data_IF_205865223955
#
_entry.id   IF_205865223955
#
_cell.length_a   1.000
_cell.length_b   1.000
_cell.length_c   1.000
_cell.angle_alpha   90.00
_cell.angle_beta   90.00
_cell.angle_gamma   90.00
#
_symmetry.space_group_name_H-M   'P 1'
#
loop_
_entity.id
_entity.type
_entity.pdbx_description
1 polymer ?
#
# COMPACT_ATOMS: atom_id res chain seq x y z
N UNK A 1 -66.49 38.89 -1.68
CA UNK A 1 -66.10 38.55 -0.18
C UNK A 1 -64.92 38.47 -0.06
N UNK A 2 -63.63 38.33 0.92
CA UNK A 2 -63.03 37.77 1.45
C UNK A 2 -61.71 37.33 0.59
N UNK A 3 -60.29 38.06 0.70
CA UNK A 3 -59.87 38.54 2.00
C UNK A 3 -58.38 38.88 1.48
N UNK A 4 -57.48 39.51 1.52
CA UNK A 4 -56.31 39.87 1.98
C UNK A 4 -54.56 38.97 1.68
N UNK A 5 -53.62 39.91 1.23
CA UNK A 5 -52.59 40.78 1.35
C UNK A 5 -51.76 40.29 0.42
N UNK A 6 -51.09 41.82 0.21
CA UNK A 6 -50.40 42.73 0.17
C UNK A 6 -48.89 41.65 -0.05
N UNK A 7 -48.09 43.11 -0.78
CA UNK A 7 -47.01 42.85 -1.39
C UNK A 7 -45.97 42.71 -0.07
N UNK A 8 -44.43 42.62 -0.10
CA UNK A 8 -43.27 43.04 0.46
C UNK A 8 -42.44 42.79 0.04
N UNK A 9 -41.10 44.00 -0.60
CA UNK A 9 -39.54 43.53 -0.81
C UNK A 9 -38.85 43.56 -0.33
N UNK A 10 -37.48 43.02 -0.24
CA UNK A 10 -36.12 43.91 0.15
C UNK A 10 -35.99 44.24 1.31
N UNK A 11 -34.49 43.78 1.53
CA UNK A 11 -33.42 43.78 2.52
C UNK A 11 -32.84 43.09 3.77
N UNK A 12 -31.34 42.93 3.86
CA UNK A 12 -30.69 43.04 4.89
C UNK A 12 -30.36 42.67 6.21
N UNK A 13 -29.66 41.50 6.21
CA UNK A 13 -28.83 41.67 7.84
C UNK A 13 -29.20 41.44 9.13
N UNK A 14 -28.17 40.94 9.96
CA UNK A 14 -28.01 40.94 11.52
C UNK A 14 -28.74 40.44 12.25
N UNK A 15 -28.56 39.08 13.01
CA UNK A 15 -27.50 38.61 14.14
C UNK A 15 -28.54 38.49 15.22
N UNK A 16 -28.36 37.69 16.04
CA UNK A 16 -27.35 36.44 17.08
C UNK A 16 -28.33 35.43 17.44
N UNK A 17 -27.34 34.21 17.63
CA UNK A 17 -25.87 34.08 18.34
C UNK A 17 -25.99 32.47 18.52
N UNK A 18 -24.30 32.45 18.09
CA UNK A 18 -23.58 31.17 18.62
C UNK A 18 -23.87 29.98 18.02
N UNK A 19 -22.59 29.21 17.09
CA UNK A 19 -22.83 28.18 16.83
C UNK A 19 -21.52 28.35 16.07
N UNK A 20 -20.25 27.85 16.34
CA UNK A 20 -18.98 27.60 16.13
C UNK A 20 -18.28 26.92 14.71
N UNK A 21 -18.04 27.03 13.45
CA UNK A 21 -17.33 26.98 12.72
C UNK A 21 -17.03 27.70 11.74
N UNK A 22 -15.74 28.71 12.62
CA UNK A 22 -14.84 29.93 12.13
C UNK A 22 -13.63 29.69 11.34
N UNK A 23 -13.79 29.74 9.95
CA UNK A 23 -12.70 30.00 9.20
C UNK A 23 -12.83 30.74 7.91
N UNK A 24 -12.39 31.91 7.36
CA UNK A 24 -12.97 32.37 6.33
C UNK A 24 -12.04 32.07 4.84
N UNK A 25 -11.54 31.63 3.91
CA UNK A 25 -11.32 31.03 2.78
C UNK A 25 -12.05 30.30 1.92
N UNK A 26 -11.07 30.07 1.00
CA UNK A 26 -9.93 29.37 0.68
C UNK A 26 -9.22 30.81 0.03
N UNK A 27 -8.44 30.90 0.70
CA UNK A 27 -7.28 31.62 -0.27
C UNK A 27 -6.80 31.19 -0.86
N UNK A 28 -6.33 31.71 -2.22
CA UNK A 28 -5.50 30.80 -3.36
C UNK A 28 -6.04 29.66 -3.34
N UNK A 29 -5.39 28.56 -4.10
CA UNK A 29 -6.21 27.20 -4.73
C UNK A 29 -5.21 26.07 -4.41
N UNK A 30 -5.76 25.33 -4.16
CA UNK A 30 -5.52 23.53 -4.45
C UNK A 30 -6.57 23.31 -4.87
N UNK A 31 -6.08 22.31 -6.29
CA UNK A 31 -6.29 21.80 -6.84
C UNK A 31 -5.48 20.27 -7.94
N UNK A 32 -6.01 18.86 -6.77
CA UNK A 32 -5.22 17.73 -7.05
C UNK A 32 -6.17 16.95 -7.24
N UNK A 33 -6.02 16.74 -8.68
CA UNK A 33 -7.49 15.59 -9.21
C UNK A 33 -9.01 16.03 -8.46
N UNK A 34 -9.63 15.24 -7.96
CA UNK A 34 -10.91 15.62 -7.60
C UNK A 34 -10.94 16.83 -5.87
N UNK A 35 -9.58 16.67 -5.52
CA UNK A 35 -9.60 17.61 -4.11
C UNK A 35 -9.28 19.02 -4.87
N UNK A 36 -10.01 19.71 -3.69
CA UNK A 36 -10.04 20.84 -3.88
C UNK A 36 -9.98 21.83 -2.57
N UNK A 37 -9.25 22.80 -2.71
CA UNK A 37 -8.92 23.58 -1.14
C UNK A 37 -8.08 24.65 -1.31
N UNK A 38 -7.58 25.42 -0.08
CA UNK A 38 -6.66 26.22 0.04
C UNK A 38 -6.26 26.95 1.29
N UNK A 39 -5.96 28.16 1.60
CA UNK A 39 -5.13 28.82 2.54
C UNK A 39 -6.67 29.36 3.33
N UNK A 40 -6.50 28.94 5.05
CA UNK A 40 -7.72 29.80 5.61
C UNK A 40 -7.46 30.40 6.77
N UNK A 41 -8.07 31.46 6.81
CA UNK A 41 -7.79 31.91 8.13
C UNK A 41 -8.56 31.89 9.91
N UNK A 42 -8.23 32.23 10.87
CA UNK A 42 -9.32 31.78 11.71
C UNK A 42 -9.92 33.35 11.92
N UNK A 43 -11.65 33.41 12.23
CA UNK A 43 -12.35 34.42 11.53
C UNK A 43 -12.31 35.21 13.21
N UNK A 44 -11.41 35.08 14.25
CA UNK A 44 -11.41 36.05 15.36
C UNK A 44 -10.39 36.96 14.88
N UNK A 45 -9.37 36.55 14.32
CA UNK A 45 -7.85 37.21 14.37
C UNK A 45 -7.44 37.32 12.90
N UNK A 46 -7.90 37.06 12.32
CA UNK A 46 -7.58 37.23 10.60
C UNK A 46 -6.61 36.57 10.29
N UNK A 47 -5.93 35.60 11.38
CA UNK A 47 -4.65 35.32 11.30
C UNK A 47 -4.40 33.99 10.67
N UNK A 48 -3.68 33.50 9.48
CA UNK A 48 -3.57 32.01 8.92
C UNK A 48 -3.93 30.97 9.75
N UNK A 49 -4.46 30.23 9.86
CA UNK A 49 -4.73 29.16 10.72
C UNK A 49 -4.08 27.44 10.20
N UNK A 50 -5.13 27.51 8.63
CA UNK A 50 -4.08 25.78 8.26
C UNK A 50 -4.17 25.77 6.38
N UNK A 51 -4.07 25.08 5.91
CA UNK A 51 -3.98 24.87 4.30
C UNK A 51 -5.44 23.33 4.38
N UNK A 52 -5.81 23.17 3.34
CA UNK A 52 -6.73 22.41 3.70
C UNK A 52 -7.35 21.63 2.29
N UNK A 53 -7.76 20.87 1.98
CA UNK A 53 -8.31 20.36 0.43
C UNK A 53 -9.54 19.05 0.96
N UNK A 54 -10.54 19.33 -0.14
CA UNK A 54 -11.41 18.36 0.47
C UNK A 54 -11.99 17.63 -0.63
N UNK A 55 -12.40 16.29 -0.88
CA UNK A 55 -12.87 15.72 -1.86
C UNK A 55 -14.47 15.16 -1.48
N UNK A 56 -15.31 14.84 -2.42
CA UNK A 56 -16.41 14.59 -1.93
C UNK A 56 -16.35 12.67 -2.22
N UNK A 57 -17.01 11.88 -1.93
CA UNK A 57 -17.37 10.73 -2.16
C UNK A 57 -18.22 10.30 -2.01
N UNK A 58 -18.75 9.04 -2.70
CA UNK A 58 -19.75 8.06 -3.06
C UNK A 58 -20.91 7.97 -1.59
N UNK A 59 -20.29 7.86 -0.91
CA UNK A 59 -20.46 7.54 0.59
C UNK A 59 -21.60 8.50 1.41
N UNK A 60 -20.92 9.77 0.35
CA UNK A 60 -21.96 10.68 0.99
C UNK A 60 -21.01 11.58 1.78
N UNK A 61 -20.05 11.27 2.33
CA UNK A 61 -19.06 12.02 3.00
C UNK A 61 -18.10 12.75 1.98
N UNK A 62 -18.20 14.11 2.56
CA UNK A 62 -16.88 14.90 2.17
C UNK A 62 -15.51 15.03 3.01
N UNK A 63 -14.82 14.49 2.63
CA UNK A 63 -13.35 14.17 3.87
C UNK A 63 -12.63 15.34 3.10
N UNK A 64 -12.13 15.74 4.16
CA UNK A 64 -10.98 16.85 4.10
C UNK A 64 -9.32 16.38 4.56
N UNK A 65 -8.74 16.72 4.28
CA UNK A 65 -7.21 16.65 5.07
C UNK A 65 -6.55 18.32 5.16
N UNK A 66 -6.36 18.54 6.45
CA UNK A 66 -5.61 19.04 7.02
C UNK A 66 -4.28 19.63 7.26
N UNK A 67 -3.46 20.29 7.30
CA UNK A 67 -1.79 20.77 8.05
C UNK A 67 -2.40 22.61 8.35
N UNK A 68 -1.73 22.44 9.55
CA UNK A 68 -1.91 23.88 10.23
C UNK A 68 -0.78 24.38 10.53
N UNK A 69 -0.55 26.04 10.60
CA UNK A 69 0.06 26.39 10.68
C UNK A 69 1.50 26.23 11.52
N UNK A 70 1.30 25.01 12.06
CA UNK A 70 2.46 24.60 13.41
C UNK A 70 3.19 23.65 12.21
N UNK A 71 2.49 22.49 11.27
CA UNK A 71 2.46 21.39 10.89
C UNK A 71 1.83 20.42 11.34
N UNK A 72 0.88 20.58 12.29
CA UNK A 72 -0.40 19.58 12.76
C UNK A 72 -1.03 18.65 11.73
N UNK A 73 -0.93 17.78 11.34
CA UNK A 73 -2.23 17.21 10.21
C UNK A 73 -3.26 17.11 11.36
N UNK A 74 -4.79 16.86 10.37
CA UNK A 74 -5.54 16.66 10.76
C UNK A 74 -6.52 15.93 9.29
N UNK A 75 -7.50 15.03 9.62
CA UNK A 75 -8.51 14.56 8.97
C UNK A 75 -10.19 15.15 9.31
N UNK A 76 -10.42 15.48 8.58
CA UNK A 76 -11.95 16.07 8.85
C UNK A 76 -12.80 15.09 7.77
N UNK A 77 -13.97 14.95 8.58
CA UNK A 77 -15.22 13.87 7.90
C UNK A 77 -16.74 14.68 7.89
N UNK A 78 -17.19 15.27 6.86
CA UNK A 78 -18.42 15.96 7.09
C UNK A 78 -19.44 15.15 6.14
N UNK A 79 -20.76 14.70 6.83
CA UNK A 79 -21.79 14.20 6.51
C UNK A 79 -23.09 14.63 6.56
N UNK A 80 -23.81 14.57 5.93
CA UNK A 80 -25.11 15.52 5.96
C UNK A 80 -25.78 14.94 7.03
N UNK A 81 -26.21 13.70 7.08
CA UNK A 81 -27.15 12.76 8.60
C UNK A 81 -26.41 13.03 9.77
N UNK A 82 -25.24 13.76 9.99
CA UNK A 82 -24.62 13.72 11.24
C UNK A 82 -25.45 14.54 11.92
N UNK A 83 -25.67 14.58 13.03
CA UNK A 83 -26.31 15.38 14.06
C UNK A 83 -24.95 15.49 15.48
N UNK A 84 -24.16 16.20 15.45
CA UNK A 84 -22.87 16.36 16.44
C UNK A 84 -23.26 17.35 17.25
N UNK A 85 -22.55 17.27 18.44
CA UNK A 85 -22.71 18.53 19.68
C UNK A 85 -21.31 18.82 19.96
N UNK A 86 -20.90 20.06 19.62
CA UNK A 86 -19.72 20.86 19.68
C UNK A 86 -18.43 20.16 21.01
N UNK A 87 -17.57 19.85 20.92
CA UNK A 87 -16.97 19.62 22.00
C UNK A 87 -17.09 18.10 22.57
N UNK A 88 -18.06 16.91 22.58
CA UNK A 88 -18.21 15.27 22.85
C UNK A 88 -17.52 14.55 22.18
N UNK A 89 -16.81 13.56 22.54
CA UNK A 89 -16.05 13.17 21.77
C UNK A 89 -16.65 11.98 20.96
N UNK A 90 -16.50 11.73 19.62
CA UNK A 90 -16.94 11.19 18.78
C UNK A 90 -16.29 9.61 18.41
N UNK A 91 -16.24 9.19 18.39
CA UNK A 91 -15.53 7.55 18.43
C UNK A 91 -15.61 7.36 16.82
N UNK A 92 -14.08 7.11 16.38
CA UNK A 92 -14.30 6.10 14.86
C UNK A 92 -13.04 5.15 15.07
N UNK A 93 -13.57 4.29 13.91
CA UNK A 93 -12.44 3.27 14.52
C UNK A 93 -11.83 3.47 12.83
N UNK A 94 -10.74 3.84 12.48
CA UNK A 94 -9.79 4.09 11.10
C UNK A 94 -9.29 2.99 10.87
N UNK A 95 -9.49 2.24 9.82
CA UNK A 95 -8.68 1.25 9.26
C UNK A 95 -7.76 1.63 7.35
N UNK A 96 -6.61 1.73 7.63
CA UNK A 96 -5.60 2.26 6.62
C UNK A 96 -5.40 0.39 5.80
N UNK A 97 -5.51 0.37 4.40
CA UNK A 97 -5.44 -0.98 3.84
C UNK A 97 -5.12 -2.05 4.49
N UNK A 98 -6.37 -2.11 5.23
CA UNK A 98 -7.12 -3.18 6.19
C UNK A 98 -6.40 -3.77 7.47
N UNK A 99 -5.27 -2.61 7.77
CA UNK A 99 -4.29 -2.74 8.80
C UNK A 99 -4.95 -3.21 10.13
N UNK A 100 -4.33 -3.46 11.29
CA UNK A 100 -5.10 -2.79 12.60
C UNK A 100 -5.78 -1.44 12.92
N UNK A 101 -7.13 -1.33 13.47
CA UNK A 101 -7.74 -0.23 13.45
C UNK A 101 -6.99 0.84 14.61
N UNK A 102 -7.27 1.80 14.07
CA UNK A 102 -7.08 2.60 15.02
C UNK A 102 -8.25 3.24 15.11
N UNK A 103 -8.52 3.14 16.67
CA UNK A 103 -9.75 3.25 17.78
C UNK A 103 -9.20 4.81 17.95
N UNK A 104 -10.29 6.19 17.21
CA UNK A 104 -9.78 7.90 17.54
C UNK A 104 -10.77 8.43 18.34
N UNK A 105 -11.11 9.39 18.78
CA UNK A 105 -11.82 10.18 19.26
C UNK A 105 -11.93 11.33 18.31
N UNK A 106 -12.52 11.29 17.35
CA UNK A 106 -13.25 12.72 16.80
C UNK A 106 -13.52 13.89 17.57
N UNK A 107 -13.20 15.20 17.36
CA UNK A 107 -13.81 16.27 17.61
C UNK A 107 -14.55 17.18 16.89
N UNK A 108 -15.72 17.24 17.05
CA UNK A 108 -17.07 17.46 16.54
C UNK A 108 -16.65 19.15 16.34
N UNK A 109 -16.51 19.74 15.33
CA UNK A 109 -15.87 21.57 15.00
C UNK A 109 -17.20 22.26 14.68
N UNK A 110 -18.34 21.31 13.96
CA UNK A 110 -19.53 21.68 13.40
C UNK A 110 -20.33 20.92 14.24
N UNK A 111 -22.11 21.07 13.43
CA UNK A 111 -22.94 19.91 13.95
C UNK A 111 -23.13 18.71 12.51
N UNK A 112 -22.04 18.83 11.91
CA UNK A 112 -22.15 17.79 10.66
C UNK A 112 -20.36 17.39 10.59
N UNK A 113 -19.78 18.36 11.15
CA UNK A 113 -17.88 18.01 10.89
C UNK A 113 -17.29 17.35 11.79
N UNK A 114 -17.02 16.25 12.05
CA UNK A 114 -15.73 15.61 13.22
C UNK A 114 -14.40 16.18 12.44
N UNK A 115 -13.02 16.37 13.03
CA UNK A 115 -11.72 16.54 13.19
C UNK A 115 -11.14 15.14 13.84
N UNK A 116 -10.53 14.66 13.12
CA UNK A 116 -9.50 13.35 13.83
C UNK A 116 -7.98 13.83 13.97
N UNK A 117 -7.62 14.44 14.92
CA UNK A 117 -6.17 15.00 15.05
C UNK A 117 -5.22 13.92 14.71
N UNK A 118 -3.96 14.07 13.78
CA UNK A 118 -3.14 13.34 13.29
C UNK A 118 -1.95 14.10 13.87
N UNK A 119 -1.16 13.83 14.95
CA UNK A 119 0.25 14.45 15.67
C UNK A 119 1.07 13.90 14.32
N UNK A 120 2.18 14.81 13.81
CA UNK A 120 3.23 14.59 13.21
C UNK A 120 4.04 13.49 13.35
N UNK A 121 4.06 13.16 14.65
CA UNK A 121 5.05 12.17 14.99
C UNK A 121 4.46 10.95 15.38
N UNK A 122 3.16 11.28 15.23
CA UNK A 122 1.84 9.93 15.12
C UNK A 122 1.50 8.58 14.61
N UNK A 123 1.66 7.13 15.01
CA UNK A 123 1.98 6.38 13.28
C UNK A 123 0.31 6.13 12.51
N UNK A 124 -0.39 7.27 13.31
CA UNK A 124 -1.69 7.63 12.39
C UNK A 124 -0.96 8.42 11.35
N UNK A 125 -0.80 9.61 11.20
CA UNK A 125 -0.22 10.48 10.38
C UNK A 125 0.95 9.43 9.28
N UNK A 126 1.46 8.32 9.87
CA UNK A 126 2.63 8.05 9.28
C UNK A 126 2.22 6.86 8.50
N UNK A 127 0.33 6.44 8.71
CA UNK A 127 -0.26 5.59 8.05
C UNK A 127 -0.68 5.78 7.00
N UNK A 128 -1.55 6.95 7.57
CA UNK A 128 -2.14 7.86 6.03
C UNK A 128 -1.38 7.76 5.14
N UNK A 129 -0.16 8.51 5.50
CA UNK A 129 1.10 9.11 4.27
C UNK A 129 1.25 7.85 3.15
N UNK A 130 0.96 6.87 3.64
CA UNK A 130 1.14 5.52 3.05
C UNK A 130 0.40 4.62 2.27
N UNK A 131 -0.90 5.00 3.18
CA UNK A 131 -2.49 4.38 2.94
C UNK A 131 -2.93 4.54 1.34
N UNK A 132 -3.07 3.83 0.81
CA UNK A 132 -3.92 3.50 -0.67
C UNK A 132 -5.23 3.66 -0.21
N UNK A 133 -6.14 2.89 0.92
CA UNK A 133 -7.14 2.99 1.16
C UNK A 133 -7.58 3.78 2.79
N UNK A 134 -8.35 3.58 3.19
CA UNK A 134 -9.13 4.08 4.76
C UNK A 134 -10.48 3.29 4.69
N UNK A 135 -10.69 2.81 5.65
CA UNK A 135 -11.85 2.82 6.35
C UNK A 135 -12.36 3.89 7.25
N UNK A 136 -13.42 4.17 7.63
CA UNK A 136 -13.62 5.07 9.16
C UNK A 136 -15.34 4.32 9.28
N UNK A 137 -15.25 3.34 10.60
CA UNK A 137 -16.28 3.26 11.05
C UNK A 137 -16.95 3.48 12.19
N UNK A 138 -18.26 4.32 12.26
CA UNK A 138 -18.80 5.37 13.11
C UNK A 138 -20.01 4.94 13.29
N UNK A 139 -20.86 5.04 14.34
CA UNK A 139 -22.38 5.03 14.15
C UNK A 139 -22.83 3.94 13.51
N UNK A 140 -22.25 2.68 13.81
CA UNK A 140 -23.02 1.10 13.18
C UNK A 140 -22.96 1.40 11.53
N UNK A 141 -21.94 2.68 10.97
CA UNK A 141 -21.72 2.46 9.23
C UNK A 141 -19.95 2.35 9.33
N UNK A 142 -20.14 1.71 8.17
CA UNK A 142 -18.50 1.64 6.84
C UNK A 142 -18.77 2.35 6.42
N UNK A 143 -17.70 3.67 6.05
CA UNK A 143 -17.58 4.71 5.53
C UNK A 143 -15.96 3.98 4.87
N UNK A 144 -15.93 4.37 3.28
CA UNK A 144 -14.57 3.75 2.21
C UNK A 144 -14.02 4.55 1.57
N UNK A 145 -13.24 5.09 1.94
CA UNK A 145 -12.17 6.39 1.26
C UNK A 145 -10.96 5.75 -0.08
N UNK A 146 -10.72 6.02 -1.19
CA UNK A 146 -9.66 5.67 -1.89
C UNK A 146 -8.88 6.87 -1.36
N UNK A 147 -7.35 6.41 -1.11
CA UNK A 147 -6.36 7.61 -1.22
C UNK A 147 -5.54 7.74 -1.85
N UNK A 148 -5.55 7.10 -2.95
CA UNK A 148 -4.15 7.41 -4.33
C UNK A 148 -4.30 8.65 -4.78
N UNK A 149 -5.04 9.49 -4.55
CA UNK A 149 -4.57 11.10 -4.79
C UNK A 149 -3.77 11.63 -3.45
N UNK A 150 -3.77 11.10 -2.41
CA UNK A 150 -3.55 11.84 -1.27
C UNK A 150 -1.75 12.32 -1.51
N UNK A 151 -1.26 11.22 -1.70
CA UNK A 151 -0.02 11.29 -2.38
C UNK A 151 0.91 12.33 -2.82
N UNK A 152 -0.15 12.92 -3.99
CA UNK A 152 0.35 14.14 -4.62
C UNK A 152 -0.66 15.51 -3.88
N UNK A 153 -1.62 15.32 -3.01
CA UNK A 153 -2.21 16.62 -2.31
C UNK A 153 -1.05 16.96 -1.36
N UNK A 154 -0.62 15.81 -0.05
CA UNK A 154 0.08 16.22 1.11
C UNK A 154 1.38 17.05 0.99
N UNK A 155 2.17 17.29 -0.62
CA UNK A 155 3.15 18.19 -0.13
C UNK A 155 2.79 19.19 -1.25
N UNK A 156 1.42 19.04 -1.46
CA UNK A 156 0.60 20.71 -1.90
C UNK A 156 -0.01 21.28 -0.82
N UNK A 157 -0.26 20.55 -0.07
CA UNK A 157 -0.49 21.19 1.52
C UNK A 157 0.67 21.68 2.22
N UNK A 158 1.44 21.31 2.31
CA UNK A 158 2.82 21.71 3.08
C UNK A 158 3.20 22.42 2.12
N UNK A 159 3.58 22.61 0.28
CA UNK A 159 3.50 24.09 0.23
C UNK A 159 3.11 25.19 0.34
N UNK A 160 1.43 25.04 0.60
CA UNK A 160 0.46 25.86 0.75
C UNK A 160 1.24 26.84 2.02
N UNK A 161 1.33 25.93 3.42
CA UNK A 161 1.73 26.20 4.57
C UNK A 161 2.69 27.20 4.55
N UNK A 162 3.91 26.55 3.42
CA UNK A 162 5.53 27.36 3.40
C UNK A 162 5.25 28.63 3.13
N UNK A 163 4.49 28.83 1.70
CA UNK A 163 4.37 30.24 1.22
C UNK A 163 3.32 30.86 2.01
N UNK A 164 2.42 30.79 2.66
CA UNK A 164 1.58 31.75 3.11
C UNK A 164 2.56 31.91 4.40
N UNK A 165 3.37 30.96 5.19
CA UNK A 165 4.44 31.68 6.14
C UNK A 165 5.29 32.64 5.86
N UNK A 166 5.62 32.12 4.56
CA UNK A 166 6.98 33.36 3.86
C UNK A 166 6.13 34.44 3.87
N UNK A 167 5.01 34.48 2.18
CA UNK A 167 4.72 35.89 1.97
C UNK A 167 4.08 36.22 2.08
N UNK A 168 3.11 36.02 3.22
CA UNK A 168 1.38 36.53 3.97
C UNK A 168 0.24 35.93 3.26
N UNK A 169 -0.98 35.84 3.38
CA UNK A 169 -2.33 35.66 2.50
C UNK A 169 -2.15 36.36 1.71
N UNK A 170 -2.43 37.56 1.77
CA UNK A 170 -1.70 38.28 0.49
C UNK A 170 -1.23 37.43 -1.23
N UNK A 171 -0.60 36.71 -1.40
CA UNK A 171 0.47 35.85 -1.91
C UNK A 171 -0.05 34.73 -1.98
N UNK A 172 -1.28 34.47 -1.51
CA UNK A 172 -1.53 33.49 -1.62
C UNK A 172 -2.43 33.01 -3.78
N UNK A 173 -2.00 32.03 -4.27
CA UNK A 173 -1.95 31.61 -5.48
C UNK A 173 -2.05 30.36 -5.86
N UNK A 174 -2.16 29.25 -6.82
CA UNK A 174 -2.06 28.02 -7.12
C UNK A 174 -1.21 27.56 -6.22
N UNK A 175 -1.28 26.67 -5.41
CA UNK A 175 -0.34 26.08 -4.68
C UNK A 175 0.16 24.95 -5.09
N UNK A 176 -0.98 24.07 -6.06
CA UNK A 176 -0.89 22.71 -6.89
C UNK A 176 0.48 22.60 -7.74
N UNK A 177 1.09 24.39 -8.08
CA UNK A 177 2.30 24.03 -8.67
C UNK A 177 3.42 23.87 -8.25
N UNK A 178 4.05 22.89 -7.80
CA UNK A 178 5.10 22.42 -6.84
C UNK A 178 6.66 23.97 -7.52
N UNK A 179 7.20 24.30 -7.00
CA UNK A 179 8.29 25.05 -7.34
C UNK A 179 9.30 23.78 -8.01
N UNK A 180 9.47 24.33 -8.81
CA UNK A 180 10.58 23.65 -9.79
C UNK A 180 11.84 23.65 -8.43
N UNK A 181 12.26 22.45 -8.84
CA UNK A 181 13.89 22.32 -8.21
C UNK A 181 14.71 23.07 -8.58
N UNK A 182 15.35 24.42 -8.27
CA UNK A 182 16.12 24.87 -8.89
C UNK A 182 17.91 24.23 -9.33
N UNK A 183 18.28 24.23 -10.76
CA UNK A 183 19.70 23.39 -10.70
C UNK A 183 20.42 24.29 -10.21
N UNK A 184 21.30 24.02 -9.11
CA UNK A 184 22.29 24.62 -8.69
C UNK A 184 23.73 24.41 -9.82
N UNK A 185 23.82 25.27 -10.29
CA UNK A 185 25.11 25.77 -11.11
C UNK A 185 26.65 25.33 -10.45
N UNK A 186 27.60 24.84 -11.02
CA UNK A 186 28.68 24.44 -10.48
C UNK A 186 29.68 25.84 -10.48
N UNK A 187 29.66 26.21 -8.76
CA UNK A 187 31.00 26.93 -9.01
C UNK A 187 31.71 26.44 -7.53
N UNK A 188 32.91 26.17 -7.44
CA UNK A 188 34.01 25.92 -6.23
C UNK A 188 33.86 26.76 -5.33
N UNK A 189 33.96 26.82 -4.02
CA UNK A 189 35.04 25.59 -3.40
C UNK A 189 34.92 25.36 -2.09
N UNK A 190 35.27 24.00 -1.50
CA UNK A 190 35.30 24.00 0.31
C UNK A 190 34.17 23.28 0.89
N UNK A 191 34.22 21.94 1.28
CA UNK A 191 33.53 21.31 2.58
C UNK A 191 32.46 20.46 2.42
N UNK A 192 33.01 19.24 2.62
CA UNK A 192 31.83 18.30 2.05
C UNK A 192 30.64 18.05 3.03
N UNK A 193 29.68 18.40 2.93
CA UNK A 193 28.22 18.06 3.69
C UNK A 193 28.05 17.12 3.56
N UNK A 194 28.06 15.76 3.82
CA UNK A 194 27.99 14.41 3.80
C UNK A 194 26.29 14.32 2.85
N UNK A 195 26.92 13.19 1.74
CA UNK A 195 25.44 12.96 1.10
C UNK A 195 24.36 12.52 1.91
N UNK A 196 23.19 13.14 1.70
CA UNK A 196 21.95 12.47 2.82
C UNK A 196 21.93 11.21 2.26
N UNK A 197 22.15 10.22 3.43
CA UNK A 197 21.98 8.88 3.05
C UNK A 197 20.55 7.92 2.38
N UNK A 198 20.83 7.61 0.91
CA UNK A 198 19.92 7.07 0.46
C UNK A 198 19.06 6.49 1.67
N UNK A 199 17.57 6.79 1.56
CA UNK A 199 16.34 6.15 2.49
C UNK A 199 16.40 4.92 2.16
N UNK A 200 16.92 3.41 2.67
CA UNK A 200 16.56 1.98 2.43
C UNK A 200 15.67 1.59 3.25
N UNK A 201 15.26 0.87 2.50
CA UNK A 201 14.04 0.57 3.11
C UNK A 201 14.17 -1.15 3.57
N UNK A 202 13.63 -1.72 4.44
CA UNK A 202 13.22 -3.69 4.47
C UNK A 202 12.18 -3.80 3.59
N UNK A 203 13.01 -4.71 2.44
CA UNK A 203 11.96 -5.59 1.62
C UNK A 203 12.52 -6.91 1.87
N UNK A 204 11.52 -7.46 1.67
CA UNK A 204 11.38 -9.24 1.97
C UNK A 204 10.35 -9.82 1.49
N UNK A 205 10.53 -11.17 1.37
CA UNK A 205 9.70 -11.88 0.28
C UNK A 205 9.71 -13.45 0.56
N UNK A 206 9.47 -14.50 0.05
CA UNK A 206 9.91 -16.07 0.50
C UNK A 206 10.51 -16.38 -1.16
N UNK A 207 11.52 -17.41 -0.80
CA UNK A 207 11.98 -17.94 -1.61
C UNK A 207 12.00 -19.59 -1.73
N UNK A 208 12.36 -20.65 -2.40
CA UNK A 208 12.42 -21.86 -2.00
C UNK A 208 13.78 -22.57 -2.84
N UNK A 209 14.51 -23.30 -2.22
CA UNK A 209 15.67 -24.68 -2.66
C UNK A 209 14.75 -25.09 -3.75
N UNK A 210 15.57 -25.23 -4.76
CA UNK A 210 15.37 -26.22 -6.07
C UNK A 210 16.21 -26.96 -6.22
N UNK A 211 17.66 -26.90 -5.76
CA UNK A 211 18.86 -27.72 -6.18
C UNK A 211 19.57 -27.94 -4.69
N UNK A 212 20.75 -29.22 -4.53
CA UNK A 212 20.75 -29.65 -3.54
C UNK A 212 22.20 -28.90 -3.20
N UNK A 213 23.09 -28.05 -4.25
CA UNK A 213 24.16 -27.01 -4.58
C UNK A 213 23.45 -25.19 -4.06
N UNK A 214 22.20 -25.62 -3.07
CA UNK A 214 22.13 -23.93 -2.73
C UNK A 214 21.14 -23.29 -3.68
N UNK A 215 21.24 -23.42 -4.70
CA UNK A 215 19.41 -22.68 -5.67
C UNK A 215 18.83 -22.19 -5.17
N UNK A 216 18.18 -21.14 -4.84
CA UNK A 216 16.65 -20.58 -4.89
C UNK A 216 15.68 -19.97 -5.60
N UNK A 217 14.71 -20.08 -5.98
CA UNK A 217 14.06 -19.36 -6.28
C UNK A 217 13.32 -18.05 -5.75
N UNK A 218 13.12 -17.13 -6.61
CA UNK A 218 12.07 -16.03 -5.90
C UNK A 218 11.36 -15.30 -7.06
N UNK A 219 11.00 -14.40 -6.88
CA UNK A 219 10.48 -13.56 -7.93
C UNK A 219 11.59 -12.58 -7.98
N UNK A 220 11.67 -12.01 -9.21
CA UNK A 220 12.46 -10.87 -9.86
C UNK A 220 12.34 -9.42 -8.70
N UNK A 221 11.07 -8.86 -8.98
CA UNK A 221 10.52 -7.78 -7.73
C UNK A 221 11.07 -8.22 -6.14
N UNK A 222 11.18 -9.23 -5.90
CA UNK A 222 11.63 -9.39 -4.49
C UNK A 222 13.10 -8.73 -4.26
N UNK A 223 14.29 -9.25 -5.30
CA UNK A 223 15.17 -9.04 -4.68
C UNK A 223 15.74 -7.51 -5.70
N UNK A 224 14.83 -6.89 -7.14
CA UNK A 224 14.75 -5.41 -7.18
C UNK A 224 15.30 -4.39 -6.30
N UNK A 225 15.98 -3.94 -6.23
CA UNK A 225 16.41 -2.69 -6.08
C UNK A 225 17.17 -2.87 -4.43
N UNK A 226 17.52 -4.12 -4.18
CA UNK A 226 18.27 -4.54 -3.31
C UNK A 226 19.87 -4.00 -3.54
N UNK A 227 20.28 -3.45 -1.80
CA UNK A 227 21.37 -3.16 -2.08
C UNK A 227 22.33 -3.67 -1.03
N UNK A 228 23.51 -4.26 -1.16
CA UNK A 228 24.35 -4.76 -0.64
C UNK A 228 23.86 -5.94 -0.31
N UNK A 229 23.85 -6.84 0.69
CA UNK A 229 23.38 -8.00 0.81
C UNK A 229 22.21 -8.57 0.70
N UNK A 230 22.00 -9.69 0.40
CA UNK A 230 20.68 -10.19 0.24
C UNK A 230 20.93 -11.06 1.12
N UNK A 231 19.59 -11.17 2.24
CA UNK A 231 19.37 -12.50 2.77
C UNK A 231 18.51 -13.58 2.88
N UNK A 232 18.98 -14.51 3.48
CA UNK A 232 17.94 -15.74 3.57
C UNK A 232 18.20 -16.12 4.67
N UNK A 233 16.99 -17.05 5.41
CA UNK A 233 16.88 -18.06 6.05
C UNK A 233 15.91 -19.29 6.36
N UNK A 234 15.88 -20.14 6.94
CA UNK A 234 15.12 -20.92 6.64
C UNK A 234 14.23 -20.58 8.20
N UNK A 235 12.94 -20.90 8.70
CA UNK A 235 12.63 -20.94 10.04
C UNK A 235 13.22 -21.23 10.96
N UNK A 236 13.36 -20.34 11.96
CA UNK A 236 14.33 -20.24 12.98
C UNK A 236 15.64 -20.53 13.02
N UNK A 237 15.97 -20.32 11.51
CA UNK A 237 17.72 -20.48 11.32
C UNK A 237 18.21 -19.25 11.31
N UNK A 238 20.11 -18.86 11.45
CA UNK A 238 20.65 -17.80 11.33
C UNK A 238 20.29 -17.15 9.78
N UNK A 239 20.51 -15.92 9.12
CA UNK A 239 20.26 -15.29 8.11
C UNK A 239 21.34 -15.88 7.67
N UNK A 240 21.50 -16.68 6.49
CA UNK A 240 22.89 -16.66 5.49
C UNK A 240 22.80 -15.21 4.38
N UNK A 241 24.00 -14.77 3.91
CA UNK A 241 24.37 -14.38 2.61
C UNK A 241 23.77 -14.73 1.50
N UNK A 242 22.97 -14.38 0.35
CA UNK A 242 22.28 -14.88 -0.72
C UNK A 242 23.05 -13.79 -2.03
N UNK A 243 23.81 -14.83 -3.13
CA UNK A 243 24.17 -14.64 -4.30
C UNK A 243 23.07 -14.47 -5.34
N UNK A 244 22.60 -13.09 -5.71
CA UNK A 244 21.95 -13.45 -7.31
C UNK A 244 22.43 -13.59 -8.16
N UNK A 245 22.28 -15.16 -8.80
CA UNK A 245 22.81 -15.73 -9.93
C UNK A 245 21.93 -15.10 -11.36
N UNK A 246 20.98 -15.03 -11.03
CA UNK A 246 20.22 -14.79 -12.58
C UNK A 246 19.24 -14.14 -12.19
N UNK A 247 18.13 -13.16 -12.85
CA UNK A 247 16.79 -12.87 -12.95
C UNK A 247 16.18 -12.21 -14.32
N UNK A 248 15.10 -12.87 -13.83
CA UNK A 248 13.93 -12.47 -15.48
C UNK A 248 12.78 -11.84 -15.22
N UNK A 249 13.02 -10.19 -15.38
CA UNK A 249 11.69 -9.75 -15.05
C UNK A 249 10.76 -9.58 -15.83
N UNK A 250 11.30 -10.39 -17.16
CA UNK A 250 10.07 -10.44 -17.96
C UNK A 250 9.13 -11.69 -16.96
N UNK A 251 9.21 -12.58 -16.80
CA UNK A 251 8.26 -13.67 -15.93
C UNK A 251 9.02 -13.64 -14.51
N UNK A 252 9.16 -12.12 -14.00
CA UNK A 252 9.37 -12.41 -12.26
C UNK A 252 9.25 -13.10 -11.80
N UNK A 253 10.85 -13.96 -12.40
CA UNK A 253 11.84 -14.78 -11.44
C UNK A 253 12.99 -14.81 -10.98
N UNK A 254 13.81 -14.86 -9.80
CA UNK A 254 15.09 -14.15 -10.01
C UNK A 254 15.41 -15.78 -9.38
N UNK A 255 16.82 -16.48 -9.39
CA UNK A 255 17.19 -16.86 -9.10
C UNK A 255 18.48 -16.41 -8.21
N UNK A 256 18.82 -17.13 -6.62
CA UNK A 256 19.61 -16.97 -5.89
C UNK A 256 20.57 -17.80 -5.42
N UNK A 257 21.66 -17.63 -4.55
CA UNK A 257 22.23 -18.87 -3.97
C UNK A 257 22.70 -18.88 -3.26
N UNK A 258 22.59 -19.54 -1.92
CA UNK A 258 23.14 -19.68 -0.99
C UNK A 258 24.28 -20.74 -0.70
N UNK A 259 25.48 -20.79 0.12
CA UNK A 259 26.73 -21.60 0.08
C UNK A 259 26.54 -22.68 0.98
N UNK A 260 26.62 -23.87 0.04
CA UNK A 260 26.25 -24.91 1.24
C UNK A 260 25.74 -26.05 0.78
N UNK A 261 25.62 -27.95 0.97
CA UNK A 261 24.73 -28.58 0.89
C UNK A 261 23.55 -28.88 1.77
N UNK A 262 22.45 -29.33 0.56
CA UNK A 262 20.96 -29.36 0.90
C UNK A 262 20.64 -30.71 0.64
N UNK A 263 20.12 -31.62 1.23
CA UNK A 263 19.11 -32.82 1.31
C UNK A 263 17.59 -32.85 0.91
N UNK A 264 16.98 -31.16 1.72
CA UNK A 264 15.78 -31.14 1.66
C UNK A 264 15.63 -30.06 0.36
N UNK A 265 15.24 -30.60 -0.89
CA UNK A 265 14.87 -29.42 -1.77
C UNK A 265 13.64 -29.36 -2.35
N UNK A 266 12.82 -28.36 -2.91
CA UNK A 266 11.90 -28.79 -3.21
C UNK A 266 11.55 -29.31 -4.94
N UNK A 267 10.38 -30.44 -4.64
CA UNK A 267 10.64 -31.11 -6.66
C UNK A 267 9.36 -30.44 -7.00
N UNK A 268 9.64 -30.14 -7.89
CA UNK A 268 8.73 -29.96 -9.36
C UNK A 268 7.98 -31.08 -9.96
N UNK A 269 6.35 -31.20 -9.77
CA UNK A 269 5.71 -31.48 -10.52
C UNK A 269 5.74 -31.81 -12.07
N UNK A 270 5.84 -33.12 -12.56
CA UNK A 270 6.06 -33.48 -13.75
C UNK A 270 4.91 -33.06 -14.52
N UNK A 271 4.22 -33.26 -14.28
CA UNK A 271 2.35 -33.50 -14.87
C UNK A 271 1.90 -32.29 -14.49
N UNK A 272 1.18 -31.39 -15.47
CA UNK A 272 0.22 -30.28 -15.95
C UNK A 272 -0.44 -30.33 -14.57
N UNK A 273 -1.05 -29.63 -13.73
CA UNK A 273 -2.10 -29.30 -12.66
C UNK A 273 -3.41 -28.62 -13.48
N UNK A 274 -4.64 -29.13 -13.05
CA UNK A 274 -6.01 -28.70 -13.68
C UNK A 274 -6.61 -27.87 -12.80
N UNK A 275 -7.81 -26.97 -13.44
CA UNK A 275 -8.67 -26.29 -12.76
C UNK A 275 -9.39 -27.12 -11.68
N UNK A 276 -9.50 -26.57 -10.70
CA UNK A 276 -10.71 -27.72 -9.05
C UNK A 276 -8.95 -28.17 -8.73
N UNK A 277 -8.07 -28.40 -8.98
CA UNK A 277 -6.89 -29.37 -8.09
C UNK A 277 -6.49 -28.57 -6.65
N UNK A 278 -6.67 -28.60 -5.79
CA UNK A 278 -5.74 -28.69 -4.36
C UNK A 278 -4.63 -28.19 -4.39
N UNK A 279 -4.34 -26.49 -3.77
CA UNK A 279 -3.22 -26.37 -3.53
C UNK A 279 -2.79 -25.68 -2.28
N UNK A 280 -1.56 -25.48 -1.59
CA UNK A 280 -0.63 -25.21 -0.79
C UNK A 280 -0.13 -24.36 -0.90
N UNK A 281 0.13 -22.85 -0.45
CA UNK A 281 0.63 -21.83 -0.69
C UNK A 281 1.73 -21.51 0.79
N UNK A 282 2.53 -21.55 0.57
CA UNK A 282 3.96 -21.39 2.18
C UNK A 282 4.91 -20.13 1.87
N UNK A 283 4.83 -19.37 2.84
CA UNK A 283 5.61 -18.46 2.70
C UNK A 283 5.42 -17.31 4.01
N UNK A 284 6.12 -16.16 4.09
CA UNK A 284 6.76 -15.41 5.17
C UNK A 284 5.96 -14.14 4.90
N UNK A 285 4.48 -14.01 5.56
CA UNK A 285 4.39 -12.79 5.12
C UNK A 285 4.17 -12.20 6.14
N UNK A 286 4.35 -10.30 6.20
CA UNK A 286 4.67 -9.62 7.18
C UNK A 286 5.70 -10.07 8.23
N UNK A 287 6.65 -10.82 7.90
CA UNK A 287 7.88 -11.09 8.60
C UNK A 287 8.25 -9.86 9.80
N UNK A 288 8.18 -9.82 10.96
CA UNK A 288 8.77 -9.12 11.94
C UNK A 288 7.25 -8.51 12.41
N UNK A 289 6.11 -8.24 11.59
CA UNK A 289 5.00 -7.68 12.02
C UNK A 289 3.93 -8.49 12.39
N UNK A 290 3.59 -9.73 11.66
CA UNK A 290 2.86 -10.98 12.43
C UNK A 290 3.41 -12.00 13.28
N UNK A 291 3.63 -13.07 12.34
CA UNK A 291 4.72 -13.91 12.58
C UNK A 291 6.41 -13.96 12.68
N UNK A 292 7.06 -14.43 13.11
CA UNK A 292 8.48 -14.79 12.44
C UNK A 292 8.97 -16.04 11.82
N UNK A 293 7.36 -17.05 12.01
CA UNK A 293 7.12 -18.54 11.42
C UNK A 293 6.83 -18.16 9.79
N UNK A 294 7.06 -19.27 9.07
CA UNK A 294 6.16 -19.10 8.01
C UNK A 294 4.42 -19.59 7.65
N UNK A 295 3.43 -19.11 7.26
CA UNK A 295 2.46 -19.23 7.09
C UNK A 295 1.61 -20.31 5.94
N UNK A 296 0.63 -20.61 5.95
CA UNK A 296 0.44 -22.01 5.17
C UNK A 296 -1.37 -21.51 4.81
N UNK A 297 -1.65 -21.77 3.48
CA UNK A 297 -2.80 -21.24 3.30
C UNK A 297 -3.27 -22.18 1.96
N UNK A 298 -4.27 -22.68 2.10
CA UNK A 298 -5.00 -23.59 1.43
C UNK A 298 -6.28 -23.23 0.40
N UNK A 299 -6.08 -23.46 -0.60
CA UNK A 299 -7.41 -23.35 -2.04
C UNK A 299 -6.94 -24.30 -3.28
N UNK A 300 -7.49 -23.65 -4.01
CA UNK A 300 -7.67 -24.28 -5.56
C UNK A 300 -6.39 -23.66 -6.49
N UNK A 301 -6.48 -24.23 -7.93
CA UNK A 301 -6.44 -23.62 -8.92
C UNK A 301 -7.91 -23.06 -9.83
N UNK A 302 -8.03 -21.91 -9.40
CA UNK A 302 -9.39 -21.41 -9.89
C UNK A 302 -9.15 -21.26 -11.65
N UNK A 303 -8.05 -21.34 -12.36
CA UNK A 303 -8.31 -21.25 -14.01
C UNK A 303 -6.61 -21.54 -14.25
N UNK A 304 -6.40 -21.93 -15.19
CA UNK A 304 -4.97 -22.23 -16.19
C UNK A 304 -4.36 -20.78 -16.92
N UNK A 305 -4.98 -19.80 -16.51
CA UNK A 305 -4.53 -18.99 -16.84
C UNK A 305 -4.51 -17.03 -16.08
N UNK A 306 -4.13 -16.53 -16.55
CA UNK A 306 -3.59 -15.47 -15.66
C UNK A 306 -4.77 -14.27 -16.01
N UNK A 307 -4.16 -13.07 -15.47
CA UNK A 307 -4.99 -11.79 -15.79
C UNK A 307 -4.91 -11.63 -17.52
N UNK A 308 -5.89 -11.15 -17.97
CA UNK A 308 -6.13 -10.86 -19.86
C UNK A 308 -5.56 -12.62 -20.29
N UNK A 309 -5.96 -13.51 -20.06
CA UNK A 309 -5.27 -14.74 -20.52
C UNK A 309 -3.88 -15.16 -20.14
N UNK A 310 -2.96 -14.64 -19.79
CA UNK A 310 -1.79 -14.40 -19.45
C UNK A 310 -1.37 -15.99 -19.29
N UNK A 311 -1.12 -16.35 -20.01
CA UNK A 311 -0.45 -18.25 -20.30
C UNK A 311 0.56 -18.49 -19.08
N UNK A 312 0.98 -17.68 -19.00
CA UNK A 312 2.22 -17.90 -17.60
C UNK A 312 1.92 -17.96 -16.77
N UNK A 313 0.80 -17.62 -15.67
CA UNK A 313 -0.14 -18.06 -14.89
C UNK A 313 -1.00 -18.67 -14.59
N UNK A 314 -1.08 -19.06 -13.53
CA UNK A 314 -2.11 -19.99 -12.88
C UNK A 314 -3.13 -18.73 -11.43
N UNK A 315 -4.15 -19.17 -12.30
CA UNK A 315 -5.10 -18.21 -10.82
C UNK A 315 -5.35 -19.12 -9.66
N UNK A 316 -5.50 -18.74 -8.59
CA UNK A 316 -5.53 -19.62 -7.32
C UNK A 316 -6.17 -18.60 -6.00
N UNK A 317 -7.18 -19.53 -5.61
CA UNK A 317 -7.99 -19.09 -4.97
C UNK A 317 -7.34 -19.24 -3.15
N UNK A 318 -5.95 -19.34 -3.33
CA UNK A 318 -5.04 -20.15 -2.11
C UNK A 318 -4.63 -18.15 -1.36
N UNK A 319 -4.96 -17.87 -0.40
CA UNK A 319 -5.17 -16.20 0.02
C UNK A 319 -3.24 -16.40 0.48
N UNK A 320 -2.91 -15.33 -0.95
CA UNK A 320 -1.61 -14.69 -0.75
C UNK A 320 -1.78 -13.30 0.01
N UNK A 321 -0.53 -12.87 0.28
CA UNK A 321 -0.13 -11.40 1.28
C UNK A 321 1.27 -11.15 0.81
N UNK A 322 1.44 -10.03 1.15
CA UNK A 322 2.85 -9.57 1.10
C UNK A 322 3.64 -10.04 1.57
N UNK A 323 4.39 -10.42 1.30
CA UNK A 323 5.95 -11.63 1.81
C UNK A 323 5.67 -12.66 1.28
N UNK A 324 4.34 -13.84 1.14
CA UNK A 324 4.21 -14.86 0.23
C UNK A 324 5.10 -14.84 -0.93
N UNK A 325 5.41 -14.00 -1.71
CA UNK A 325 5.63 -13.76 -3.22
C UNK A 325 7.20 -14.30 -3.16
N UNK A 326 7.29 -15.03 -4.30
CA UNK A 326 8.45 -15.98 -4.77
C UNK A 326 8.24 -17.38 -4.07
N UNK A 327 7.36 -17.42 -3.24
CA UNK A 327 6.92 -18.41 -2.05
C UNK A 327 6.59 -19.96 -3.35
N UNK A 328 6.70 -21.06 -2.69
CA UNK A 328 6.48 -22.49 -3.58
C UNK A 328 4.92 -22.67 -3.34
N UNK A 329 4.03 -23.03 -4.44
CA UNK A 329 2.79 -22.99 -4.42
C UNK A 329 2.82 -24.88 -4.69
N UNK A 330 2.25 -25.96 -3.99
CA UNK A 330 2.73 -27.26 -3.64
C UNK A 330 0.99 -27.68 -3.79
N UNK A 331 1.27 -29.10 -4.76
CA UNK A 331 0.01 -29.88 -5.06
C UNK A 331 -0.25 -30.26 -3.34
N UNK A 332 -1.19 -31.24 -3.80
CA UNK A 332 -1.76 -32.53 -2.82
C UNK A 332 -0.30 -33.05 -2.07
N UNK A 333 0.28 -33.55 -3.03
CA UNK A 333 1.52 -34.24 -3.16
C UNK A 333 2.77 -33.65 -2.64
N UNK A 334 2.82 -32.45 -2.40
CA UNK A 334 3.38 -31.67 -1.47
C UNK A 334 4.88 -31.33 -2.66
N UNK A 335 4.73 -31.45 -4.22
CA UNK A 335 5.01 -31.17 -5.00
C UNK A 335 4.90 -29.87 -5.38
N UNK A 336 6.09 -28.73 -6.22
CA UNK A 336 6.03 -27.64 -6.82
C UNK A 336 4.71 -27.46 -8.16
N UNK A 337 3.80 -26.94 -7.89
CA UNK A 337 3.15 -26.61 -9.16
C UNK A 337 3.25 -24.99 -9.54
N UNK A 338 3.43 -23.94 -9.16
CA UNK A 338 4.02 -22.44 -9.33
C UNK A 338 4.85 -22.03 -8.32
N UNK A 339 5.27 -20.57 -8.23
CA UNK A 339 5.55 -19.64 -8.29
C UNK A 339 4.96 -18.69 -7.45
N UNK A 340 4.29 -18.87 -6.08
CA UNK A 340 3.55 -17.39 -5.72
C UNK A 340 3.73 -16.11 -6.59
N UNK A 341 3.37 -15.15 -6.85
CA UNK A 341 3.69 -14.04 -7.86
C UNK A 341 3.29 -12.90 -7.10
N UNK A 342 2.06 -12.36 -7.43
CA UNK A 342 1.41 -11.73 -6.32
C UNK A 342 0.19 -11.41 -6.80
N UNK A 343 -0.78 -11.03 -5.97
CA UNK A 343 -2.12 -10.61 -6.32
C UNK A 343 -2.67 -9.78 -6.98
N UNK A 344 -3.51 -9.85 -8.08
CA UNK A 344 -4.58 -8.94 -8.49
C UNK A 344 -4.19 -7.49 -7.82
N UNK A 345 -3.69 -6.35 -9.08
CA UNK A 345 -3.48 -5.34 -8.59
C UNK A 345 -5.11 -4.39 -8.34
N UNK A 346 -5.74 -4.94 -6.63
CA UNK A 346 -7.10 -4.86 -6.88
C UNK A 346 -7.85 -3.49 -7.46
N UNK A 347 -6.87 -2.18 -7.08
CA UNK A 347 -7.13 -0.67 -7.32
C UNK A 347 -7.23 -0.70 -9.09
N UNK A 348 -6.49 -1.26 -9.39
CA UNK A 348 -6.25 -1.09 -11.03
C UNK A 348 -7.63 -2.00 -12.18
N UNK A 349 -7.83 -2.94 -11.20
CA UNK A 349 -9.56 -4.01 -11.61
C UNK A 349 -10.46 -3.29 -10.97
N UNK A 350 -10.60 -2.79 -10.11
CA UNK A 350 -12.22 -1.67 -9.50
C UNK A 350 -11.69 -0.67 -10.03
N UNK A 351 -10.89 0.02 -10.76
CA UNK A 351 -11.03 1.16 -11.16
C UNK A 351 -11.60 0.91 -12.79
N UNK A 352 -11.25 -0.69 -13.41
CA UNK A 352 -11.67 -0.75 -14.43
C UNK A 352 -12.83 -1.35 -14.78
N UNK A 353 -13.30 -2.48 -13.82
CA UNK A 353 -14.97 -2.90 -13.33
C UNK A 353 -15.44 -2.81 -12.57
N UNK A 354 -15.55 -1.85 -11.32
CA UNK A 354 -16.18 -1.22 -10.37
C UNK A 354 -16.25 -2.47 -9.38
N UNK A 355 -15.55 -3.62 -9.33
CA UNK A 355 -15.91 -4.38 -8.29
C UNK A 355 -14.54 -5.26 -7.69
N UNK A 356 -15.05 -5.30 -6.58
CA UNK A 356 -13.53 -5.83 -5.58
C UNK A 356 -12.83 -7.21 -5.88
N UNK A 357 -12.03 -7.57 -6.69
CA UNK A 357 -11.95 -9.33 -6.61
C UNK A 357 -11.57 -9.81 -5.26
N UNK A 358 -12.18 -10.94 -4.97
CA UNK A 358 -11.59 -11.42 -3.81
C UNK A 358 -11.21 -13.07 -4.12
N UNK A 359 -10.21 -13.43 -3.19
CA UNK A 359 -9.86 -14.89 -3.52
C UNK A 359 -9.11 -14.95 -5.18
N UNK A 360 -8.57 -13.80 -5.80
CA UNK A 360 -8.11 -14.04 -6.90
C UNK A 360 -6.66 -13.79 -7.06
N UNK A 361 -5.73 -14.76 -6.85
CA UNK A 361 -4.01 -14.41 -6.32
C UNK A 361 -3.77 -15.30 -7.71
N UNK A 362 -2.67 -15.17 -8.40
CA UNK A 362 -1.73 -15.23 -8.75
C UNK A 362 -0.14 -16.43 -8.58
N UNK A 363 0.11 -17.02 -8.94
CA UNK A 363 1.24 -17.79 -9.18
C UNK A 363 1.84 -17.89 -10.74
N UNK A 364 3.38 -18.24 -10.73
CA UNK A 364 3.47 -18.40 -12.10
C UNK A 364 3.65 -19.87 -12.37
N UNK A 365 3.73 -20.54 -13.69
CA UNK A 365 3.88 -21.77 -14.14
C UNK A 365 4.95 -22.47 -13.70
N UNK A 366 4.82 -24.09 -13.75
CA UNK A 366 6.58 -24.55 -13.86
C UNK A 366 6.94 -25.04 -15.18
N UNK A 367 6.34 -24.22 -15.95
CA UNK A 367 6.47 -24.26 -17.21
C UNK A 367 7.87 -23.55 -17.32
N UNK A 368 7.51 -22.06 -17.14
CA UNK A 368 7.98 -20.80 -17.02
C UNK A 368 9.22 -21.16 -15.95
N UNK A 369 9.53 -21.66 -14.62
CA UNK A 369 10.15 -22.40 -13.77
C UNK A 369 11.39 -22.83 -14.29
N UNK A 370 11.05 -24.13 -15.09
CA UNK A 370 11.68 -25.24 -15.67
C UNK A 370 12.56 -24.22 -16.46
N UNK A 371 12.05 -23.57 -17.74
CA UNK A 371 12.51 -23.05 -18.63
C UNK A 371 13.67 -21.71 -18.42
N UNK A 372 12.94 -21.18 -16.90
CA UNK A 372 14.69 -20.60 -16.46
C UNK A 372 15.12 -21.07 -16.08
N UNK A 373 15.18 -22.56 -15.27
CA UNK A 373 16.42 -22.76 -14.84
C UNK A 373 17.37 -23.53 -15.52
N UNK A 374 16.74 -24.51 -16.73
CA UNK A 374 17.10 -24.71 -17.76
C UNK A 374 17.99 -23.88 -18.15
N UNK A 375 17.69 -22.84 -18.66
CA UNK A 375 18.51 -21.38 -19.29
C UNK A 375 19.84 -21.15 -18.10
N UNK A 376 18.82 -21.25 -16.72
CA UNK A 376 20.36 -21.15 -16.02
C UNK A 376 21.43 -21.87 -15.45
N UNK A 377 21.54 -23.19 -16.30
CA UNK A 377 21.88 -24.63 -16.02
C UNK A 377 21.82 -25.20 -14.57
N UNK A 378 20.93 -25.05 -14.00
CA UNK A 378 20.36 -25.29 -12.83
C UNK A 378 19.46 -26.55 -12.59
N UNK A 379 20.28 -27.74 -11.64
CA UNK A 379 19.46 -29.18 -11.57
C UNK A 379 18.89 -28.81 -10.70
N UNK A 380 17.53 -29.49 -11.25
CA UNK A 380 16.38 -29.55 -10.39
C UNK A 380 15.72 -31.24 -10.17
N UNK A 381 14.96 -31.25 -9.48
CA UNK A 381 14.06 -32.72 -9.08
C UNK A 381 12.93 -32.30 -9.83
N UNK A 382 12.75 -33.54 -10.55
CA UNK A 382 11.09 -34.12 -10.73
C UNK A 382 10.30 -34.38 -10.30
N UNK A 383 8.82 -34.73 -9.85
CA UNK A 383 8.27 -35.87 -9.04
C UNK A 383 6.79 -35.86 -9.95
N UNK A 384 6.45 -37.25 -10.09
CA UNK A 384 5.45 -37.54 -10.88
C UNK A 384 4.18 -38.18 -9.86
N UNK A 385 4.60 -37.93 -8.31
CA UNK A 385 3.82 -38.87 -6.99
C UNK A 385 2.60 -38.32 -7.04
N UNK A 386 1.33 -38.99 -6.82
CA UNK A 386 0.69 -39.28 -6.75
C UNK A 386 0.04 -39.81 -5.68
N UNK A 387 0.61 -39.66 -4.28
CA UNK A 387 -0.15 -40.02 -3.06
C UNK A 387 -0.43 -38.48 -2.10
N UNK A 388 -1.31 -38.40 -1.98
CA UNK A 388 -2.10 -37.37 -1.50
C UNK A 388 -1.21 -37.45 0.10
N UNK A 389 -0.28 -35.92 0.52
CA UNK A 389 0.09 -35.88 1.91
C UNK A 389 -1.41 -35.18 2.71
N UNK A 390 -1.10 -34.85 3.80
CA UNK A 390 -2.02 -34.02 4.54
C UNK A 390 -1.47 -32.53 4.40
N UNK A 391 -2.17 -31.28 4.49
CA UNK A 391 -1.65 -29.83 4.45
C UNK A 391 -0.36 -29.92 5.67
N UNK A 392 -0.67 -30.61 6.76
CA UNK A 392 0.03 -30.05 7.70
C UNK A 392 1.79 -30.75 7.37
N UNK A 393 1.65 -31.78 6.72
CA UNK A 393 2.65 -32.54 6.26
C UNK A 393 3.40 -32.17 5.16
N UNK A 394 2.66 -31.34 4.08
CA UNK A 394 3.07 -30.72 2.91
C UNK A 394 4.10 -29.36 3.49
N UNK A 395 3.08 -28.76 5.11
CA UNK A 395 3.97 -27.73 5.74
C UNK A 395 5.12 -28.11 6.59
N UNK A 396 5.26 -29.52 6.88
CA UNK A 396 6.65 -29.53 7.74
C UNK A 396 7.64 -29.96 6.72
N UNK A 397 7.14 -30.54 5.71
CA UNK A 397 8.43 -30.69 4.59
C UNK A 397 8.93 -29.61 3.83
N UNK A 398 7.95 -28.64 4.04
CA UNK A 398 8.04 -27.16 3.13
C UNK A 398 8.95 -26.01 4.04
N UNK A 399 8.69 -26.38 4.90
CA UNK A 399 9.96 -26.21 6.54
C UNK A 399 11.14 -25.50 6.41
N UNK A 400 11.60 -27.27 5.68
CA UNK A 400 12.73 -27.43 5.30
C UNK A 400 13.78 -26.96 3.81
N UNK A 401 13.09 -26.05 2.79
CA UNK A 401 13.32 -25.77 1.73
C UNK A 401 12.86 -24.16 1.05
N UNK A 402 12.11 -23.70 2.17
CA UNK A 402 11.07 -22.45 2.09
C UNK A 402 12.16 -21.10 2.82
N UNK A 403 12.27 -20.43 2.07
CA UNK A 403 13.29 -19.35 2.79
C UNK A 403 12.58 -18.06 2.84
N UNK A 404 12.82 -17.24 4.07
CA UNK A 404 12.52 -15.88 3.97
C UNK A 404 13.67 -15.02 2.83
N UNK A 405 13.34 -14.30 2.51
CA UNK A 405 14.45 -13.70 1.66
C UNK A 405 13.95 -11.93 2.24
N UNK A 406 15.29 -11.49 2.31
CA UNK A 406 15.30 -10.10 3.19
C UNK A 406 16.41 -9.18 2.65
N UNK A 407 16.43 -8.16 2.09
CA UNK A 407 17.45 -7.05 1.96
C UNK A 407 16.96 -5.53 2.30
N UNK A 408 17.93 -4.99 2.74
CA UNK A 408 17.67 -3.08 2.32
C UNK A 408 17.96 -3.16 0.76
N UNK A 409 16.83 -2.15 0.45
CA UNK A 409 16.49 -1.65 -0.87
C UNK A 409 16.40 0.05 -1.24
N UNK A 410 16.75 0.37 -2.02
CA UNK A 410 16.46 1.76 -2.48
C UNK A 410 15.09 1.67 -3.21
N UNK A 411 14.54 3.26 -2.66
CA UNK A 411 13.17 3.81 -3.51
C UNK A 411 13.47 3.92 -4.98
N UNK A 412 12.69 2.89 -5.36
CA UNK A 412 12.62 3.23 -6.60
C UNK A 412 12.58 4.66 -7.70
N UNK A 413 13.85 5.21 -8.03
CA UNK A 413 13.69 6.47 -9.00
C UNK A 413 12.49 5.89 -10.16
N UNK A 414 11.17 7.15 -10.34
CA UNK A 414 10.63 6.51 -11.76
C UNK A 414 11.67 6.97 -12.34
N UNK A 415 12.09 6.10 -13.33
CA UNK A 415 12.58 6.54 -14.72
C UNK A 415 11.24 6.86 -15.46
N UNK A 416 11.32 7.86 -15.95
CA UNK A 416 10.36 9.10 -17.09
C UNK A 416 10.34 8.21 -18.28
N UNK A 417 9.92 6.96 -18.69
CA UNK A 417 9.75 6.97 -19.97
C UNK A 417 9.27 8.13 -20.81
N UNK A 418 9.93 8.61 -21.03
CA UNK A 418 9.78 9.48 -22.63
C UNK A 418 9.47 7.89 -23.11
N UNK A 419 8.46 8.09 -24.06
CA UNK A 419 8.17 7.38 -25.49
C UNK A 419 6.88 7.90 -25.71
#
# INVERSE_FOLDING_TARGET
MKCRAAAVAVLLCAMFANSSSEARGPYGSISVGNWKGGAYTNDQTGSFSHCAAGAQYASGVYFVVMIDSGGGWSLGFMHEQWRLTTGEAFPLTLTFDGQQPFNVHGVPIADKLVRVPMPSNSSLISQFRRAKAMTAYTQGRLFQFNLDQTGQLLPVLVNCVAKIRQSGLASAGDFSVLPAAKPVAAAATSESAPAKPDRLFDQTGTGFLVSTNGHLVTNAHVVQGCVGDIQGNLSGEAPAKLRLVSSDETNDLALLQVTGSFKDVAKIRDKAIQSGDSVVAIGYPFHGLLTSDFTVTTGIVSSLSGLLNDTRFLQISAAVQPGNSGGPLLASSGDVVGVVAAKLNAIKFVRATGNIPENINFAIKTGALRDFLDNSVVPYQISDAKAELKTADIARNARAFTYLISCKAKAKERETARN
#
